data_IF_128820724769
#
_entry.id   IF_128820724769
#
_cell.length_a   1.000
_cell.length_b   1.000
_cell.length_c   1.000
_cell.angle_alpha   90.00
_cell.angle_beta   90.00
_cell.angle_gamma   90.00
#
_symmetry.space_group_name_H-M   'P 1'
#
loop_
_entity.id
_entity.type
_entity.pdbx_description
1 polymer ?
#
# COMPACT_ATOMS: atom_id res chain seq x y z
N UNK A 1 -26.56 -71.57 50.24
CA UNK A 1 -25.95 -70.53 49.71
C UNK A 1 -26.89 -70.01 48.61
N UNK A 2 -27.52 -68.59 48.68
CA UNK A 2 -28.47 -68.24 48.05
C UNK A 2 -27.95 -67.17 46.81
N UNK A 3 -28.93 -66.94 45.73
CA UNK A 3 -28.79 -65.64 44.88
C UNK A 3 -29.74 -64.64 44.66
N UNK A 4 -29.20 -64.02 43.97
CA UNK A 4 -29.40 -61.98 43.60
C UNK A 4 -29.41 -61.34 44.53
N UNK A 5 -29.83 -59.76 44.33
CA UNK A 5 -28.96 -58.88 42.96
C UNK A 5 -28.56 -57.75 43.04
N UNK A 6 -27.97 -56.85 42.58
CA UNK A 6 -28.06 -55.45 42.13
C UNK A 6 -28.91 -54.16 42.83
N UNK A 7 -27.60 -53.41 43.18
CA UNK A 7 -28.18 -52.11 43.47
C UNK A 7 -27.39 -51.07 42.91
N UNK A 8 -27.19 -49.74 42.12
CA UNK A 8 -27.74 -49.45 41.90
C UNK A 8 -27.38 -47.87 40.96
N UNK A 9 -27.83 -47.49 39.93
CA UNK A 9 -27.03 -46.62 39.22
C UNK A 9 -27.33 -44.99 39.57
N UNK A 10 -26.21 -44.45 40.04
CA UNK A 10 -26.17 -42.81 39.91
C UNK A 10 -25.49 -41.90 39.02
N UNK A 11 -25.72 -41.31 38.64
CA UNK A 11 -24.42 -40.58 37.76
C UNK A 11 -24.66 -39.10 38.13
N UNK A 12 -23.06 -38.77 38.44
CA UNK A 12 -22.57 -37.44 38.52
C UNK A 12 -22.53 -37.05 37.39
N UNK A 13 -22.55 -35.18 37.89
CA UNK A 13 -22.77 -34.43 36.84
C UNK A 13 -21.60 -33.95 35.72
N UNK A 14 -22.04 -33.92 34.45
CA UNK A 14 -21.79 -33.83 33.20
C UNK A 14 -19.99 -32.45 33.81
N UNK A 15 -19.16 -32.57 34.00
CA UNK A 15 -18.39 -31.40 33.99
C UNK A 15 -18.09 -30.59 31.94
N UNK A 16 -18.92 -29.05 32.24
CA UNK A 16 -18.52 -28.62 31.12
C UNK A 16 -17.19 -28.31 30.89
N UNK A 17 -16.87 -28.28 29.16
CA UNK A 17 -15.37 -27.56 29.78
C UNK A 17 -15.53 -26.13 29.43
N UNK A 18 -14.39 -25.71 29.11
CA UNK A 18 -14.48 -23.72 29.69
C UNK A 18 -14.25 -23.21 28.23
N UNK A 19 -14.87 -22.31 28.40
CA UNK A 19 -14.45 -21.48 26.84
C UNK A 19 -12.93 -21.37 25.97
N UNK A 20 -13.16 -22.07 25.14
CA UNK A 20 -11.53 -21.33 24.67
C UNK A 20 -11.56 -20.34 24.02
N UNK A 21 -10.74 -19.45 24.35
CA UNK A 21 -10.76 -18.06 23.98
C UNK A 21 -10.30 -17.89 22.55
N UNK A 22 -10.51 -17.74 21.47
CA UNK A 22 -10.77 -17.84 20.08
C UNK A 22 -10.14 -16.50 19.93
N UNK A 23 -8.90 -16.95 19.42
CA UNK A 23 -7.62 -15.92 18.54
C UNK A 23 -8.55 -15.15 17.65
N UNK A 24 -8.39 -13.88 18.08
CA UNK A 24 -9.40 -12.73 16.29
C UNK A 24 -8.54 -13.38 15.39
N UNK A 25 -9.44 -13.90 14.41
CA UNK A 25 -9.13 -14.44 12.97
C UNK A 25 -9.25 -13.32 12.38
N UNK A 26 -7.79 -13.15 11.66
CA UNK A 26 -7.24 -12.00 10.53
C UNK A 26 -8.07 -12.17 9.54
N UNK A 27 -9.30 -12.60 9.40
CA UNK A 27 -9.83 -12.73 8.15
C UNK A 27 -9.62 -11.65 7.05
N UNK A 28 -9.39 -12.26 5.92
CA UNK A 28 -8.80 -11.30 4.69
C UNK A 28 -9.47 -10.32 4.46
N UNK A 29 -8.75 -9.35 4.17
CA UNK A 29 -9.09 -7.86 3.86
C UNK A 29 -10.52 -7.84 2.56
N UNK A 30 -11.45 -7.19 2.67
CA UNK A 30 -13.09 -6.89 1.60
C UNK A 30 -12.05 -6.24 0.60
N UNK A 31 -12.41 -7.27 -0.75
CA UNK A 31 -12.23 -6.98 -1.67
C UNK A 31 -12.10 -5.30 -2.49
N UNK A 32 -11.25 -4.68 -2.81
CA UNK A 32 -10.99 -3.18 -3.39
C UNK A 32 -11.72 -3.24 -4.62
N UNK A 33 -13.03 -3.01 -4.31
CA UNK A 33 -13.78 -2.33 -6.14
C UNK A 33 -15.56 -2.39 -5.08
N UNK A 34 -15.22 -1.04 -4.87
CA UNK A 34 -16.60 -0.74 -4.95
C UNK A 34 -17.03 1.33 -4.58
N UNK A 35 -16.53 1.89 -5.26
CA UNK A 35 -16.62 3.31 -5.12
C UNK A 35 -15.51 3.73 -4.23
N UNK A 36 -14.66 4.89 -4.79
CA UNK A 36 -13.47 5.18 -3.78
C UNK A 36 -14.02 5.74 -2.34
N UNK A 37 -14.21 5.77 -1.39
CA UNK A 37 -14.49 6.21 -0.01
C UNK A 37 -12.92 6.33 0.47
N UNK A 38 -12.88 7.53 0.28
CA UNK A 38 -11.17 7.94 0.91
C UNK A 38 -11.65 7.93 2.03
N UNK A 39 -12.86 8.25 2.66
CA UNK A 39 -12.68 7.93 4.53
C UNK A 39 -13.03 6.55 4.52
N UNK A 40 -12.65 5.36 3.96
CA UNK A 40 -11.98 4.45 4.52
C UNK A 40 -10.78 4.21 5.69
N UNK A 41 -11.41 3.81 6.61
CA UNK A 41 -9.70 3.91 7.26
C UNK A 41 -8.36 3.37 7.11
N UNK A 42 -8.75 2.20 5.79
CA UNK A 42 -6.86 2.08 5.26
C UNK A 42 -6.38 3.16 4.55
N UNK A 43 -7.74 4.26 3.62
CA UNK A 43 -6.69 5.42 3.34
C UNK A 43 -6.66 6.34 3.81
N UNK A 44 -7.32 6.28 5.03
CA UNK A 44 -7.10 7.62 5.90
C UNK A 44 -5.90 7.17 6.64
N UNK A 45 -5.18 5.90 6.70
CA UNK A 45 -4.14 5.08 7.61
C UNK A 45 -3.14 5.21 6.79
N UNK A 46 -3.21 4.78 5.80
CA UNK A 46 -2.02 5.36 4.43
C UNK A 46 -1.59 6.63 4.62
N UNK A 47 -2.32 7.50 3.92
CA UNK A 47 -2.55 9.11 4.35
C UNK A 47 -1.73 9.39 5.75
N UNK A 48 -1.90 9.49 6.60
CA UNK A 48 -1.59 9.64 8.04
C UNK A 48 -0.01 9.14 8.57
N UNK A 49 0.46 7.67 7.81
CA UNK A 49 1.45 7.21 8.01
C UNK A 49 2.81 7.94 7.08
N UNK A 50 1.96 8.21 5.35
CA UNK A 50 2.82 9.13 4.94
C UNK A 50 3.20 10.86 5.69
N UNK A 51 2.31 10.60 6.06
CA UNK A 51 2.59 11.96 7.10
C UNK A 51 3.46 12.37 8.18
N UNK A 52 3.27 11.52 8.63
CA UNK A 52 4.80 11.06 9.84
C UNK A 52 6.18 11.37 9.62
N UNK A 53 6.25 11.32 8.19
CA UNK A 53 7.61 11.99 7.90
C UNK A 53 7.44 13.45 6.67
N UNK A 54 8.75 14.56 6.72
CA UNK A 54 8.28 15.71 6.28
C UNK A 54 8.61 15.31 4.71
N UNK A 55 7.99 15.48 4.20
CA UNK A 55 8.35 15.30 2.57
C UNK A 55 7.38 16.40 1.77
N UNK A 56 7.84 16.87 0.58
CA UNK A 56 7.12 17.90 -0.34
C UNK A 56 6.89 17.15 -1.89
N UNK A 57 7.42 15.60 -1.86
CA UNK A 57 7.85 15.61 -3.34
C UNK A 57 7.70 13.78 -2.82
N UNK A 58 7.17 13.21 -3.31
CA UNK A 58 6.95 11.72 -2.86
C UNK A 58 6.94 10.48 -4.27
N UNK A 59 7.76 10.10 -4.51
CA UNK A 59 8.03 9.26 -5.42
C UNK A 59 6.74 7.73 -5.03
N UNK A 60 6.04 7.52 -5.80
CA UNK A 60 5.32 5.98 -5.81
C UNK A 60 5.91 5.18 -6.89
N UNK A 61 6.88 4.18 -6.75
CA UNK A 61 7.32 3.43 -7.54
C UNK A 61 6.59 2.12 -7.50
N UNK A 62 5.59 1.69 -8.96
CA UNK A 62 5.35 0.43 -8.61
C UNK A 62 4.95 0.13 -10.52
N UNK A 63 4.48 -0.94 -10.68
CA UNK A 63 3.86 -1.55 -12.03
C UNK A 63 3.65 -3.09 -11.71
N UNK A 64 2.22 -3.04 -12.61
CA UNK A 64 1.63 -4.04 -12.82
C UNK A 64 1.50 -4.60 -14.49
N UNK A 65 1.13 -5.22 -15.33
CA UNK A 65 0.68 -5.86 -16.35
C UNK A 65 -0.64 -6.18 -16.32
N UNK A 66 -1.14 -6.70 -15.06
CA UNK A 66 -2.51 -6.85 -15.11
C UNK A 66 -3.31 -5.65 -15.03
N UNK A 67 -2.54 -4.60 -13.92
CA UNK A 67 -3.33 -3.56 -13.65
C UNK A 67 -2.19 -2.22 -13.64
N UNK A 68 -2.44 -1.75 -15.09
CA UNK A 68 -1.09 -0.70 -15.29
C UNK A 68 -1.24 0.55 -14.14
N UNK A 69 -2.69 1.07 -14.06
CA UNK A 69 -3.27 1.74 -13.80
C UNK A 69 -3.43 2.45 -11.55
N UNK A 70 -3.26 0.72 -11.13
CA UNK A 70 -3.13 0.88 -9.98
C UNK A 70 -2.38 1.86 -8.81
N UNK A 71 -1.18 1.51 -9.26
CA UNK A 71 -0.67 3.16 -8.29
C UNK A 71 -0.69 4.08 -8.79
N UNK A 72 -1.07 4.79 -10.15
CA UNK A 72 -1.99 5.64 -10.65
C UNK A 72 -2.89 6.25 -10.30
N UNK A 73 -4.12 5.42 -9.37
CA UNK A 73 -5.26 5.43 -8.81
C UNK A 73 -5.08 5.55 -7.60
N UNK A 74 -4.37 4.95 -6.88
CA UNK A 74 -3.92 5.40 -5.60
C UNK A 74 -3.14 6.68 -5.54
N UNK A 75 -2.77 7.54 -5.88
CA UNK A 75 -1.73 8.38 -5.78
C UNK A 75 -2.84 9.86 -5.89
N UNK A 76 -4.05 9.16 -7.27
CA UNK A 76 -5.00 10.21 -7.45
C UNK A 76 -6.02 10.32 -6.20
N UNK A 77 -6.34 8.57 -5.61
CA UNK A 77 -6.94 8.47 -4.35
C UNK A 77 -6.52 9.00 -2.98
N UNK A 78 -5.28 9.02 -2.84
CA UNK A 78 -4.24 9.76 -1.82
C UNK A 78 -4.48 12.06 -2.39
N UNK A 79 -4.65 12.43 -3.38
CA UNK A 79 -4.64 13.82 -3.59
C UNK A 79 -6.35 13.77 -3.57
N UNK A 80 -6.67 13.43 -3.89
CA UNK A 80 -8.66 13.42 -3.35
C UNK A 80 -9.06 13.67 -1.64
N UNK A 81 -8.28 12.36 -1.21
CA UNK A 81 -8.02 12.39 0.46
C UNK A 81 -7.63 13.84 1.12
N UNK A 82 -6.76 13.93 0.55
CA UNK A 82 -5.98 15.42 0.76
C UNK A 82 -6.97 16.45 0.58
N UNK A 83 -7.09 16.60 -0.64
CA UNK A 83 -8.32 17.66 -0.87
C UNK A 83 -9.42 17.59 -0.16
N UNK A 84 -9.95 16.46 0.45
CA UNK A 84 -10.94 16.71 1.39
C UNK A 84 -10.79 17.50 2.89
N UNK A 85 -9.44 17.03 2.75
CA UNK A 85 -8.22 17.72 4.65
C UNK A 85 -7.89 18.71 4.26
N UNK A 86 -8.34 19.95 2.98
CA UNK A 86 -8.33 21.15 2.76
C UNK A 86 -6.38 21.49 2.29
N UNK A 87 -6.23 20.19 1.49
CA UNK A 87 -4.64 20.50 1.77
C UNK A 87 -4.14 19.75 -0.03
N UNK A 88 -3.87 20.59 -0.76
CA UNK A 88 -3.25 21.08 -2.20
C UNK A 88 -2.10 19.78 -2.54
N UNK A 89 -2.39 18.46 -2.99
CA UNK A 89 -1.72 17.52 -3.51
C UNK A 89 -1.70 17.21 -4.70
N UNK A 90 -0.70 17.44 -5.65
CA UNK A 90 -0.04 17.05 -7.33
C UNK A 90 -0.33 15.65 -7.74
N UNK A 91 -0.78 15.11 -8.83
CA UNK A 91 0.03 13.84 -9.17
C UNK A 91 0.54 14.31 -10.55
N UNK A 92 2.03 13.58 -10.81
CA UNK A 92 2.84 13.61 -12.01
C UNK A 92 2.80 12.21 -12.16
N UNK A 93 2.17 12.19 -13.72
CA UNK A 93 2.63 10.52 -14.30
C UNK A 93 3.59 10.70 -15.15
N UNK A 94 4.95 9.73 -14.67
CA UNK A 94 5.78 9.62 -14.97
C UNK A 94 6.68 8.28 -15.39
N UNK A 95 5.23 7.60 -15.51
CA UNK A 95 5.43 6.01 -15.40
C UNK A 95 6.13 5.77 -16.93
N UNK A 96 5.74 6.59 -17.97
CA UNK A 96 6.55 6.48 -18.97
C UNK A 96 7.37 7.70 -20.11
N UNK A 97 8.28 8.63 -18.51
CA UNK A 97 9.72 9.90 -18.57
C UNK A 97 10.25 9.15 -19.25
N UNK A 98 10.54 9.62 -20.38
CA UNK A 98 12.23 9.35 -21.02
C UNK A 98 12.92 9.99 -20.65
N UNK A 99 14.11 10.15 -21.01
CA UNK A 99 15.41 11.02 -20.81
C UNK A 99 15.55 12.46 -21.12
N UNK A 100 14.91 12.75 -22.27
CA UNK A 100 14.84 13.83 -22.44
C UNK A 100 14.04 14.80 -21.87
N UNK A 101 12.79 14.42 -21.32
CA UNK A 101 11.90 15.56 -20.93
C UNK A 101 11.94 15.01 -19.09
N UNK A 102 12.93 14.48 -18.83
CA UNK A 102 13.32 14.05 -17.40
C UNK A 102 13.73 15.56 -16.54
N UNK A 103 14.75 16.59 -16.70
CA UNK A 103 14.95 17.96 -16.51
C UNK A 103 13.54 18.94 -16.50
N UNK A 104 12.91 18.75 -17.50
CA UNK A 104 11.53 19.81 -17.38
C UNK A 104 10.77 19.37 -16.56
N UNK A 105 10.22 17.82 -16.09
CA UNK A 105 9.63 17.37 -14.87
C UNK A 105 10.29 17.53 -13.62
N UNK A 106 11.81 17.59 -13.28
CA UNK A 106 12.20 17.74 -12.28
C UNK A 106 11.84 19.44 -12.00
N UNK A 107 12.04 20.31 -13.20
CA UNK A 107 11.67 21.79 -12.86
C UNK A 107 10.19 22.17 -12.72
N UNK A 108 9.21 21.38 -12.84
CA UNK A 108 8.03 21.62 -12.59
C UNK A 108 7.74 20.94 -11.08
N UNK A 109 8.27 19.87 -10.98
CA UNK A 109 7.96 19.68 -9.43
C UNK A 109 8.89 20.22 -8.70
N UNK A 110 9.69 20.78 -8.80
CA UNK A 110 10.77 21.87 -8.14
C UNK A 110 9.95 23.43 -7.74
N UNK A 111 9.15 23.87 -8.96
CA UNK A 111 8.24 24.83 -8.94
C UNK A 111 7.22 24.92 -7.93
N UNK A 112 6.42 23.53 -7.60
CA UNK A 112 5.16 23.39 -6.59
C UNK A 112 5.87 23.31 -5.12
N UNK A 113 7.25 22.11 -5.25
CA UNK A 113 7.60 22.12 -3.76
C UNK A 113 7.95 23.40 -3.37
N UNK A 114 8.73 24.71 -4.42
CA UNK A 114 9.56 25.83 -3.27
C UNK A 114 7.82 26.67 -2.96
N UNK A 115 7.25 26.49 -3.48
CA UNK A 115 5.59 27.19 -3.26
C UNK A 115 4.78 26.80 -1.69
N UNK A 116 5.13 25.65 -1.23
CA UNK A 116 5.17 24.94 -0.01
C UNK A 116 3.79 23.99 -0.36
N UNK A 117 3.47 23.50 -1.83
CA UNK A 117 2.63 22.16 -2.15
C UNK A 117 3.43 21.19 -2.55
N UNK A 118 2.18 20.20 -2.24
CA UNK A 118 3.33 18.37 -2.44
C UNK A 118 2.97 18.10 -3.81
N UNK A 119 3.63 17.15 -3.84
CA UNK A 119 3.47 16.23 -5.04
C UNK A 119 3.58 14.60 -4.85
N UNK A 120 2.69 14.07 -5.91
CA UNK A 120 3.29 12.44 -5.58
C UNK A 120 4.23 12.35 -7.18
N UNK A 121 4.75 11.77 -7.59
CA UNK A 121 5.36 11.23 -8.40
C UNK A 121 5.53 9.93 -8.66
N UNK A 122 4.52 9.15 -9.99
CA UNK A 122 4.19 8.18 -10.03
C UNK A 122 5.12 7.56 -10.98
N UNK A 123 6.08 6.40 -10.53
CA UNK A 123 7.48 5.65 -11.34
C UNK A 123 6.69 4.32 -11.76
N UNK A 124 7.91 4.29 -12.58
CA UNK A 124 7.09 2.32 -12.71
C UNK A 124 8.32 1.65 -12.21
N UNK A 125 9.08 0.39 -11.86
CA UNK A 125 9.84 0.14 -11.06
C UNK A 125 11.35 0.32 -12.06
N UNK A 126 12.10 0.31 -11.29
CA UNK A 126 14.10 0.59 -11.78
C UNK A 126 14.04 -0.59 -12.93
N UNK A 127 13.51 -1.56 -13.38
CA UNK A 127 14.07 -2.88 -14.02
C UNK A 127 12.91 -2.45 -15.40
N UNK A 128 12.40 -1.60 -15.20
CA UNK A 128 11.15 -1.49 -16.81
C UNK A 128 11.71 0.34 -16.84
N UNK A 129 11.89 1.27 -16.32
CA UNK A 129 12.24 2.66 -17.01
C UNK A 129 13.66 3.24 -15.96
N UNK A 130 14.64 3.31 -16.74
CA UNK A 130 15.65 3.70 -16.51
C UNK A 130 15.91 5.37 -15.91
N UNK A 131 14.59 5.75 -15.61
CA UNK A 131 14.23 7.30 -15.48
C UNK A 131 13.75 7.24 -13.78
N UNK A 132 13.71 6.14 -13.34
CA UNK A 132 13.53 5.72 -12.41
C UNK A 132 13.75 6.00 -11.47
N UNK A 133 15.64 6.02 -11.09
CA UNK A 133 16.48 6.08 -10.28
C UNK A 133 16.60 7.44 -10.21
N UNK A 134 16.83 8.00 -11.02
CA UNK A 134 17.22 9.83 -10.69
C UNK A 134 15.88 10.56 -10.43
N UNK A 135 14.91 10.14 -11.29
CA UNK A 135 13.84 10.88 -10.48
C UNK A 135 13.28 10.80 -8.86
N UNK A 136 13.07 9.31 -8.61
CA UNK A 136 13.29 8.92 -7.41
C UNK A 136 14.40 9.31 -6.44
N UNK A 137 16.11 9.43 -6.70
CA UNK A 137 16.44 10.11 -5.95
C UNK A 137 16.34 11.78 -5.80
N UNK A 138 15.88 12.62 -6.89
CA UNK A 138 15.35 13.77 -6.58
C UNK A 138 14.29 14.28 -5.85
N UNK A 139 13.25 13.55 -5.36
CA UNK A 139 12.32 13.94 -4.57
C UNK A 139 12.79 13.73 -3.13
N UNK A 140 11.88 14.35 -2.23
CA UNK A 140 11.94 13.69 -0.83
C UNK A 140 12.10 12.42 0.34
N UNK A 141 11.35 11.73 -0.54
CA UNK A 141 10.97 10.20 -0.13
C UNK A 141 9.99 9.29 -1.05
N UNK A 142 9.91 8.30 -0.54
CA UNK A 142 9.74 7.07 -1.80
C UNK A 142 8.73 6.04 -0.99
N UNK A 143 7.50 5.60 -1.94
CA UNK A 143 6.62 4.26 -1.65
C UNK A 143 7.19 2.93 -2.70
N UNK A 144 7.16 2.01 -2.19
CA UNK A 144 6.96 1.10 -3.48
C UNK A 144 5.93 0.62 -3.25
N UNK A 145 5.28 0.38 -4.27
CA UNK A 145 3.77 -0.61 -4.80
C UNK A 145 4.47 -1.61 -5.03
N UNK A 146 3.53 -2.64 -4.31
CA UNK A 146 3.64 -4.28 -4.35
C UNK A 146 2.49 -5.07 -4.79
N UNK A 147 2.08 -5.25 -6.20
CA UNK A 147 1.51 -6.22 -7.01
C UNK A 147 1.31 -7.71 -6.82
N UNK A 148 0.74 -8.26 -6.19
CA UNK A 148 0.35 -9.36 -5.18
C UNK A 148 0.65 -10.55 -6.80
N UNK A 149 1.46 -11.13 -7.13
CA UNK A 149 1.78 -12.31 -8.14
C UNK A 149 2.15 -11.68 -9.16
N UNK A 150 2.66 -10.55 -9.24
CA UNK A 150 3.33 -9.55 -10.32
C UNK A 150 4.92 -9.11 -9.94
N UNK A 151 4.73 -8.35 -8.98
CA UNK A 151 6.22 -7.55 -8.13
C UNK A 151 6.87 -8.64 -7.80
N UNK A 152 8.11 -8.79 -8.30
CA UNK A 152 8.72 -10.10 -7.99
C UNK A 152 9.49 -9.51 -6.61
N UNK A 153 10.60 -10.24 -5.73
CA UNK A 153 11.07 -9.59 -4.27
C UNK A 153 12.25 -9.30 -5.08
N UNK A 154 13.11 -9.99 -6.19
CA UNK A 154 13.93 -9.45 -7.13
C UNK A 154 14.02 -7.72 -7.23
N UNK A 155 12.42 -7.76 -7.96
CA UNK A 155 12.79 -6.33 -8.55
C UNK A 155 12.31 -5.35 -7.25
N UNK A 156 11.54 -5.78 -6.71
CA UNK A 156 11.16 -4.69 -5.27
C UNK A 156 12.45 -4.30 -4.48
N UNK A 157 13.47 -5.42 -4.25
CA UNK A 157 14.69 -5.17 -3.57
C UNK A 157 15.66 -4.99 -4.40
N UNK A 158 15.37 -4.74 -5.75
CA UNK A 158 16.44 -3.59 -6.38
C UNK A 158 16.06 -2.58 -6.57
N UNK A 159 14.72 -2.56 -6.84
CA UNK A 159 14.38 -0.59 -6.60
C UNK A 159 14.88 0.17 -5.39
N UNK A 160 14.35 -0.74 -4.77
CA UNK A 160 14.92 -0.07 -3.12
C UNK A 160 16.61 -0.26 -2.91
N UNK A 161 17.51 -0.54 -3.39
CA UNK A 161 18.55 -0.72 -3.15
C UNK A 161 19.19 1.05 -4.23
N UNK A 162 18.76 0.70 -5.23
CA UNK A 162 19.04 1.56 -6.47
C UNK A 162 18.47 2.55 -6.37
N UNK A 163 17.46 3.07 -5.95
CA UNK A 163 16.75 4.66 -5.00
C UNK A 163 17.39 4.74 -3.90
N UNK A 164 17.61 3.74 -2.73
CA UNK A 164 18.48 4.11 -1.75
C UNK A 164 17.35 3.91 -0.64
N UNK A 165 17.70 2.68 0.80
CA UNK A 165 16.95 2.49 1.54
C UNK A 165 16.29 3.52 1.88
N UNK A 166 17.15 4.37 2.89
CA UNK A 166 16.61 5.88 3.56
C UNK A 166 15.35 6.04 3.06
N UNK A 167 15.39 6.93 1.31
CA UNK A 167 13.97 7.41 0.64
C UNK A 167 13.13 6.39 0.91
N UNK A 168 12.64 5.44 1.37
CA UNK A 168 11.31 4.56 1.33
C UNK A 168 11.11 4.43 3.11
N UNK A 169 9.89 5.29 3.01
CA UNK A 169 8.17 5.33 3.74
C UNK A 169 8.31 3.92 4.19
N UNK A 170 7.81 3.23 3.14
CA UNK A 170 7.43 1.76 3.02
C UNK A 170 6.97 1.16 1.89
N UNK A 171 5.91 0.33 1.69
CA UNK A 171 5.42 -0.27 0.57
C UNK A 171 4.13 -0.40 0.57
N UNK A 172 2.89 -0.40 -0.05
CA UNK A 172 1.61 -0.69 -0.24
C UNK A 172 1.71 -2.06 -1.12
N UNK A 173 0.77 -3.05 -0.35
CA UNK A 173 0.22 -4.05 -1.01
C UNK A 173 -0.54 -3.94 -1.82
N UNK A 174 -0.64 -4.58 -3.16
CA UNK A 174 -1.63 -4.26 -4.10
C UNK A 174 -2.21 -5.71 -4.89
N UNK A 175 -3.38 -6.10 -4.47
CA UNK A 175 -4.08 -6.86 -5.33
C UNK A 175 -4.80 -6.79 -6.54
N UNK A 176 -3.54 -7.28 -7.98
CA UNK A 176 -4.02 -6.84 -8.97
C UNK A 176 -5.10 -7.65 -9.56
N UNK A 177 -6.28 -7.00 -9.13
CA UNK A 177 -7.68 -7.48 -9.47
C UNK A 177 -7.60 -7.46 -11.17
N UNK A 178 -7.41 -8.67 -12.06
CA UNK A 178 -8.50 -8.36 -13.01
C UNK A 178 -9.55 -7.36 -13.28
N UNK A 179 -9.75 -6.54 -13.73
CA UNK A 179 -10.63 -5.78 -14.13
C UNK A 179 -11.19 -5.99 -15.25
N UNK A 180 -12.53 -6.60 -15.15
CA UNK A 180 -13.08 -7.11 -16.35
C UNK A 180 -13.80 -5.98 -17.37
#
# INVERSE_FOLDING_TARGET
MNKRPMAETAPMPSQAPAPSQSVPNFDAMPSMLGGSNTMDPVWQRLWLRCQQHDWQSLAFIGSSKRDPDGVLEIAHGMARLASELGQELTVFDARNLGLKDMGRMLAQIQSITSRGKRCIVVLKLVTENATTVPMAQNVDAALLGVFIGETSVIAASRTVDEVGRPKFLGSVVLNASLSR
#
